data_IF_575379309578
#
_entry.id   IF_575379309578
#
_cell.length_a   1.000
_cell.length_b   1.000
_cell.length_c   1.000
_cell.angle_alpha   90.00
_cell.angle_beta   90.00
_cell.angle_gamma   90.00
#
_symmetry.space_group_name_H-M   'P 1'
#
loop_
_entity.id
_entity.type
_entity.pdbx_description
1 polymer ?
#
# COMPACT_ATOMS: atom_id res chain seq x y z
N UNK A 1 -57.11 -11.73 25.98
CA UNK A 1 -57.19 -10.55 24.62
C UNK A 1 -56.45 -9.44 25.07
N UNK A 2 -54.96 -9.52 24.54
CA UNK A 2 -53.83 -8.35 25.18
C UNK A 2 -54.61 -7.07 24.52
N UNK A 3 -54.61 -6.03 25.11
CA UNK A 3 -54.76 -4.94 24.77
C UNK A 3 -53.35 -3.91 24.68
N UNK A 4 -53.34 -3.90 23.11
CA UNK A 4 -52.52 -2.98 22.78
C UNK A 4 -52.79 -1.04 23.34
N UNK A 5 -51.73 -0.97 24.47
CA UNK A 5 -51.80 -0.17 24.63
C UNK A 5 -51.48 1.47 23.87
N UNK A 6 -51.59 2.82 23.52
CA UNK A 6 -51.62 4.11 22.37
C UNK A 6 -49.83 4.11 22.69
N UNK A 7 -49.49 3.83 24.30
CA UNK A 7 -48.01 4.19 24.23
C UNK A 7 -47.08 2.64 23.94
N UNK A 8 -47.39 1.48 23.54
CA UNK A 8 -46.85 0.44 23.34
C UNK A 8 -46.55 0.47 21.70
N UNK A 9 -47.30 1.01 20.65
CA UNK A 9 -48.01 1.56 19.45
C UNK A 9 -47.03 2.51 19.22
N UNK A 10 -46.96 3.83 19.90
CA UNK A 10 -46.05 5.33 19.87
C UNK A 10 -44.52 4.47 20.57
N UNK A 11 -44.26 3.90 20.87
CA UNK A 11 -42.72 3.11 21.12
C UNK A 11 -42.44 2.36 19.93
N UNK A 12 -43.46 1.27 19.14
CA UNK A 12 -43.09 0.50 18.31
C UNK A 12 -43.02 1.66 16.93
N UNK A 13 -43.56 2.47 16.41
CA UNK A 13 -43.38 3.34 15.14
C UNK A 13 -42.17 3.78 15.78
N UNK A 14 -42.13 4.53 16.55
CA UNK A 14 -40.36 5.33 16.96
C UNK A 14 -39.32 4.31 16.39
N UNK A 15 -39.38 3.31 16.87
CA UNK A 15 -38.18 1.92 17.05
C UNK A 15 -38.63 2.04 15.04
N UNK A 16 -39.50 1.78 14.25
CA UNK A 16 -39.37 1.00 13.03
C UNK A 16 -38.99 2.46 12.42
N UNK A 17 -39.25 3.44 12.81
CA UNK A 17 -38.72 4.65 11.83
C UNK A 17 -36.98 5.13 12.06
N UNK A 18 -36.62 4.70 13.21
CA UNK A 18 -35.15 4.78 13.27
C UNK A 18 -34.38 3.70 12.05
N UNK A 19 -34.89 2.42 11.97
CA UNK A 19 -34.50 1.28 11.18
C UNK A 19 -34.65 1.80 9.90
N UNK A 20 -35.65 2.78 9.17
CA UNK A 20 -36.07 3.06 8.07
C UNK A 20 -35.04 4.31 7.56
N UNK A 21 -34.36 5.05 8.67
CA UNK A 21 -33.29 6.20 8.35
C UNK A 21 -32.14 6.13 8.63
N UNK A 22 -32.04 4.87 9.56
CA UNK A 22 -30.41 3.91 8.66
C UNK A 22 -29.78 3.71 7.66
N UNK A 23 -30.45 3.38 6.49
CA UNK A 23 -29.61 2.89 5.47
C UNK A 23 -29.04 4.20 4.96
N UNK A 24 -29.94 5.56 4.93
CA UNK A 24 -29.32 6.79 4.50
C UNK A 24 -28.29 7.46 5.06
N UNK A 25 -28.41 7.29 6.72
CA UNK A 25 -27.67 7.74 7.27
C UNK A 25 -26.02 7.03 7.31
N UNK A 26 -25.74 6.33 6.81
CA UNK A 26 -24.71 5.45 6.30
C UNK A 26 -24.00 5.64 4.99
N UNK A 27 -24.79 6.25 4.33
CA UNK A 27 -24.25 6.64 2.73
C UNK A 27 -23.21 8.09 3.01
N UNK A 28 -22.39 8.09 4.07
CA UNK A 28 -21.38 9.52 4.48
C UNK A 28 -20.87 9.39 2.76
N UNK A 29 -21.30 9.82 1.95
CA UNK A 29 -20.76 10.50 0.87
C UNK A 29 -21.89 10.60 -0.48
N UNK A 30 -21.88 11.69 -1.37
CA UNK A 30 -22.72 12.10 -2.39
C UNK A 30 -21.32 11.09 -3.46
N UNK A 31 -22.57 10.27 -4.14
CA UNK A 31 -21.76 9.58 -4.97
C UNK A 31 -20.73 10.16 -6.36
N UNK A 32 -20.96 11.31 -6.28
CA UNK A 32 -20.71 11.77 -7.36
C UNK A 32 -19.00 13.09 -6.81
N UNK A 33 -18.96 12.53 -5.80
CA UNK A 33 -17.72 13.10 -4.61
C UNK A 33 -16.79 12.81 -4.81
N UNK A 34 -15.73 13.25 -6.25
CA UNK A 34 -14.01 12.43 -6.08
C UNK A 34 -13.29 12.97 -5.43
N UNK A 35 -12.09 12.13 -4.71
CA UNK A 35 -11.26 12.37 -4.37
C UNK A 35 -10.28 13.14 -5.08
N UNK A 36 -9.11 14.32 -4.95
CA UNK A 36 -8.08 14.80 -5.27
C UNK A 36 -7.00 13.83 -4.87
N UNK A 37 -6.34 13.28 -5.41
CA UNK A 37 -5.49 12.26 -5.14
C UNK A 37 -3.94 12.74 -5.44
N UNK A 38 -2.92 12.23 -4.30
CA UNK A 38 -1.83 13.02 -5.15
C UNK A 38 -1.15 11.44 -5.12
N UNK A 39 -0.35 11.12 -5.91
CA UNK A 39 -0.19 9.38 -6.57
C UNK A 39 1.56 9.79 -5.78
N UNK A 40 2.10 9.21 -4.94
CA UNK A 40 4.02 9.07 -4.99
C UNK A 40 4.95 7.58 -4.99
N UNK A 41 5.21 7.62 -6.04
CA UNK A 41 5.61 6.70 -6.60
C UNK A 41 5.03 6.31 -8.19
N UNK A 42 4.95 6.69 -9.25
CA UNK A 42 3.96 7.05 -10.34
C UNK A 42 4.58 5.27 -11.13
N UNK A 43 5.58 5.10 -11.15
CA UNK A 43 5.57 3.66 -12.18
C UNK A 43 5.64 2.79 -11.51
N UNK A 44 6.12 1.61 -12.30
CA UNK A 44 6.37 0.49 -12.11
C UNK A 44 4.39 -0.39 -11.35
N UNK A 45 5.07 -0.50 -9.90
CA UNK A 45 3.18 -0.46 -9.18
C UNK A 45 2.76 0.28 -8.88
N UNK A 46 3.34 1.62 -8.93
CA UNK A 46 2.74 2.91 -8.77
C UNK A 46 1.77 2.84 -9.98
N UNK A 47 1.77 2.54 -11.56
CA UNK A 47 1.07 2.61 -12.11
C UNK A 47 -0.47 2.09 -12.33
N UNK A 48 0.01 0.60 -11.65
CA UNK A 48 -1.02 0.02 -11.21
C UNK A 48 -2.05 0.46 -10.40
N UNK A 49 -1.73 1.04 -9.16
CA UNK A 49 -2.46 1.38 -7.98
C UNK A 49 -2.97 2.79 -8.62
N UNK A 50 -2.25 3.59 -9.62
CA UNK A 50 -2.87 4.87 -10.41
C UNK A 50 -4.28 4.35 -11.03
N UNK A 51 -4.15 3.52 -11.90
CA UNK A 51 -5.36 2.60 -12.85
C UNK A 51 -6.74 2.05 -11.97
N UNK A 52 -6.18 1.83 -10.85
CA UNK A 52 -7.12 1.62 -9.78
C UNK A 52 -7.93 2.55 -8.89
N UNK A 53 -7.72 3.63 -9.11
CA UNK A 53 -8.25 4.71 -8.60
C UNK A 53 -8.07 6.19 -9.92
N UNK A 54 -8.24 5.33 -11.01
CA UNK A 54 -8.44 6.21 -12.15
C UNK A 54 -9.74 6.69 -12.02
N UNK A 55 -10.98 6.22 -11.36
CA UNK A 55 -12.09 7.21 -10.80
C UNK A 55 -12.15 8.86 -10.50
N UNK A 56 -11.03 8.75 -9.78
CA UNK A 56 -11.17 9.94 -8.59
C UNK A 56 -10.09 11.16 -9.65
N UNK A 57 -10.30 12.20 -8.55
CA UNK A 57 -9.43 13.04 -9.88
C UNK A 57 -7.71 13.39 -9.20
N UNK A 58 -6.90 13.12 -10.36
CA UNK A 58 -5.27 13.00 -10.11
C UNK A 58 -4.87 14.36 -9.95
N UNK A 59 -4.67 14.49 -9.27
CA UNK A 59 -4.09 16.13 -8.95
C UNK A 59 -2.59 16.20 -8.85
N UNK A 60 -1.63 15.65 -8.42
CA UNK A 60 -0.45 15.44 -8.43
C UNK A 60 0.09 14.10 -8.60
N UNK A 61 1.02 14.32 -9.39
CA UNK A 61 2.15 13.10 -10.01
C UNK A 61 3.33 13.14 -9.13
N UNK A 62 4.19 12.07 -8.60
CA UNK A 62 5.48 11.92 -7.96
C UNK A 62 5.89 10.84 -8.58
N UNK A 63 7.11 10.99 -8.78
CA UNK A 63 8.30 10.10 -8.83
C UNK A 63 9.37 10.48 -8.94
N UNK A 64 10.31 9.62 -8.69
CA UNK A 64 12.21 9.92 -8.64
C UNK A 64 12.37 9.59 -9.98
N UNK A 65 11.92 8.67 -10.65
CA UNK A 65 11.90 8.72 -12.34
C UNK A 65 11.30 8.96 -12.99
N UNK A 66 11.43 10.19 -14.25
CA UNK A 66 10.54 10.91 -14.97
C UNK A 66 10.20 10.34 -15.91
N UNK A 67 10.16 9.09 -15.85
CA UNK A 67 9.86 8.51 -16.74
C UNK A 67 8.14 7.75 -16.28
N UNK A 68 8.27 7.49 -15.01
CA UNK A 68 6.73 7.36 -14.57
C UNK A 68 5.93 8.20 -14.34
N UNK A 69 6.35 9.43 -14.35
CA UNK A 69 5.60 11.04 -14.37
C UNK A 69 4.96 10.99 -15.92
N UNK A 70 5.82 11.27 -16.52
CA UNK A 70 5.71 11.05 -18.06
C UNK A 70 4.88 10.11 -18.75
N UNK A 71 4.72 9.37 -18.58
CA UNK A 71 4.01 7.74 -18.33
C UNK A 71 2.43 8.01 -18.10
N UNK A 72 2.54 8.66 -16.68
CA UNK A 72 1.16 9.09 -16.06
C UNK A 72 0.44 10.02 -17.13
N UNK A 73 1.48 11.28 -16.96
CA UNK A 73 1.13 12.71 -17.30
C UNK A 73 0.46 12.62 -18.60
N UNK A 74 0.33 11.75 -19.41
CA UNK A 74 -0.29 11.33 -20.79
C UNK A 74 -1.85 11.59 -20.49
N UNK A 75 -2.25 10.48 -19.50
CA UNK A 75 -3.89 10.78 -19.01
C UNK A 75 -4.31 11.79 -18.63
N UNK A 76 -3.20 11.90 -17.28
CA UNK A 76 -3.30 13.73 -16.60
C UNK A 76 -2.50 14.34 -16.62
N UNK A 77 -2.62 14.78 -18.20
CA UNK A 77 -1.76 16.08 -18.54
C UNK A 77 -1.41 17.58 -17.27
N UNK A 78 -2.93 17.82 -16.48
CA UNK A 78 -3.54 19.04 -15.80
C UNK A 78 -2.72 18.77 -14.32
N UNK A 79 -2.44 17.23 -13.93
CA UNK A 79 -1.75 16.76 -12.44
C UNK A 79 -0.29 17.41 -12.52
N UNK A 80 -0.63 18.19 -11.27
CA UNK A 80 1.01 18.85 -11.13
C UNK A 80 2.67 17.65 -10.89
N UNK A 81 3.31 17.88 -11.35
CA UNK A 81 4.31 16.87 -11.25
C UNK A 81 5.64 17.52 -10.45
N UNK A 82 5.98 16.16 -9.69
CA UNK A 82 6.83 16.62 -8.62
C UNK A 82 8.06 15.72 -8.82
N UNK A 83 9.46 15.73 -8.47
CA UNK A 83 10.24 14.52 -8.77
C UNK A 83 10.03 13.77 -7.34
N UNK A 84 10.11 15.15 -5.90
CA UNK A 84 10.32 14.83 -4.56
C UNK A 84 9.06 15.02 -4.04
N UNK A 85 9.17 13.45 -3.55
CA UNK A 85 7.65 13.32 -2.64
C UNK A 85 7.80 14.33 -1.20
N UNK A 86 8.43 15.14 -0.78
CA UNK A 86 8.54 15.94 0.30
C UNK A 86 7.94 17.14 -0.39
N UNK A 87 7.98 17.88 -1.44
CA UNK A 87 7.22 18.86 -2.08
C UNK A 87 5.87 18.51 -2.44
N UNK A 88 5.44 17.49 -2.20
CA UNK A 88 3.75 16.73 -2.36
C UNK A 88 3.02 17.57 -1.31
N UNK A 89 4.10 17.70 -0.17
CA UNK A 89 2.65 18.17 0.68
C UNK A 89 2.63 19.48 0.86
N UNK A 90 3.99 20.51 0.40
CA UNK A 90 3.60 21.59 0.64
C UNK A 90 2.28 22.47 -0.38
N UNK A 91 1.61 21.36 -1.05
CA UNK A 91 0.47 21.27 -2.00
C UNK A 91 -0.49 20.88 -0.78
N UNK A 92 -0.23 20.36 0.37
CA UNK A 92 -1.56 19.71 0.93
C UNK A 92 -3.19 20.66 1.32
N UNK A 93 -3.16 21.51 0.18
CA UNK A 93 -4.12 22.14 -0.23
C UNK A 93 -4.85 21.82 -1.27
N UNK A 94 -4.08 21.06 -2.01
CA UNK A 94 -4.95 20.26 -3.31
C UNK A 94 -5.56 18.74 -3.37
N UNK A 95 -4.62 18.43 -2.16
CA UNK A 95 -5.52 16.85 -1.94
C UNK A 95 -5.80 16.35 -1.12
N UNK A 96 -6.68 15.41 -0.74
CA UNK A 96 -7.41 15.15 -0.15
C UNK A 96 -6.79 13.59 0.63
N UNK A 97 -5.68 12.48 -0.04
CA UNK A 97 -5.17 11.90 0.22
C UNK A 97 -3.93 11.49 -1.10
N UNK A 98 -3.37 10.68 -0.42
CA UNK A 98 -2.13 10.33 -1.21
C UNK A 98 -2.07 8.34 -1.19
N UNK A 99 -1.53 7.95 -2.33
CA UNK A 99 -1.42 6.66 -2.81
C UNK A 99 0.05 6.62 -3.36
N UNK A 100 1.04 5.85 -2.10
CA UNK A 100 2.21 5.75 -1.58
C UNK A 100 2.36 4.15 -2.51
N UNK A 101 3.39 4.48 -3.32
CA UNK A 101 3.91 2.98 -4.44
C UNK A 101 5.54 3.01 -4.90
N UNK A 102 5.92 3.93 -3.63
CA UNK A 102 8.23 4.03 -3.71
C UNK A 102 8.38 2.87 -3.41
N UNK A 103 9.65 2.82 -2.96
CA UNK A 103 10.23 1.35 -2.71
C UNK A 103 10.67 1.66 -1.69
N UNK A 104 10.26 0.55 -0.84
CA UNK A 104 10.22 0.06 0.70
C UNK A 104 10.49 0.82 1.73
N UNK A 105 11.80 1.15 1.39
CA UNK A 105 12.54 1.64 2.65
C UNK A 105 11.93 3.78 2.39
N UNK A 106 11.33 3.66 1.54
CA UNK A 106 11.01 5.57 1.94
C UNK A 106 9.31 5.13 2.00
N UNK A 107 8.69 3.92 2.16
CA UNK A 107 6.98 4.49 1.97
C UNK A 107 7.27 4.79 3.36
N UNK A 108 7.45 4.40 4.79
CA UNK A 108 7.52 5.66 5.69
C UNK A 108 7.25 6.59 6.08
N UNK A 109 8.50 7.15 5.28
CA UNK A 109 8.77 8.55 4.68
C UNK A 109 7.91 9.17 4.32
N UNK A 110 7.31 8.74 3.11
CA UNK A 110 6.10 9.36 2.57
C UNK A 110 5.01 9.32 2.68
N UNK A 111 4.14 8.53 3.84
CA UNK A 111 3.44 8.07 4.79
C UNK A 111 3.18 8.89 5.99
N UNK A 112 3.87 8.97 6.83
CA UNK A 112 4.22 9.54 7.97
C UNK A 112 3.86 11.02 7.49
N UNK A 113 3.80 12.02 6.88
CA UNK A 113 3.73 13.31 6.94
C UNK A 113 2.25 13.51 6.42
N UNK A 114 1.68 12.64 5.62
CA UNK A 114 0.23 12.70 4.99
C UNK A 114 -0.69 12.26 6.71
N UNK A 115 -0.47 11.40 7.22
CA UNK A 115 -1.06 10.87 8.32
C UNK A 115 -1.48 12.62 9.46
N UNK A 116 0.25 13.04 9.66
CA UNK A 116 0.14 13.99 10.32
C UNK A 116 -0.58 15.46 9.80
N UNK A 117 -1.13 15.67 8.73
CA UNK A 117 -1.44 16.82 7.87
C UNK A 117 -2.63 16.12 7.96
N UNK A 118 -3.30 14.80 8.56
CA UNK A 118 -4.97 14.33 8.18
C UNK A 118 -5.42 13.88 6.86
N UNK A 119 -4.23 13.31 5.93
CA UNK A 119 -4.93 12.79 4.90
C UNK A 119 -4.99 11.87 4.91
N UNK A 120 -5.78 11.20 3.80
CA UNK A 120 -6.35 9.95 3.82
C UNK A 120 -5.19 9.01 3.13
N UNK A 121 -4.51 7.97 3.35
CA UNK A 121 -3.54 6.91 2.86
C UNK A 121 -3.98 5.89 2.42
N UNK A 122 -3.56 5.85 1.29
CA UNK A 122 -3.05 4.03 0.76
C UNK A 122 -1.60 4.43 0.43
N UNK A 123 -1.14 2.92 0.94
CA UNK A 123 -0.02 2.52 0.90
C UNK A 123 1.05 1.42 0.30
N UNK A 124 1.66 1.17 -0.64
CA UNK A 124 1.74 -0.42 -0.99
C UNK A 124 2.24 -1.34 0.16
N UNK A 125 2.34 -2.78 -0.06
CA UNK A 125 2.86 -4.02 0.85
C UNK A 125 4.65 -3.69 0.38
N UNK A 126 5.30 -3.81 0.93
CA UNK A 126 5.66 -3.90 2.31
C UNK A 126 5.19 -2.47 3.42
N UNK A 127 4.53 -2.51 4.19
CA UNK A 127 4.37 -1.15 4.78
C UNK A 127 5.03 -0.40 5.02
N UNK A 128 6.12 -0.85 5.42
CA UNK A 128 7.83 0.02 5.88
C UNK A 128 8.69 -0.89 5.79
N UNK A 129 9.94 -0.09 6.01
CA UNK A 129 11.28 -1.45 6.07
C UNK A 129 11.76 -1.91 7.32
N UNK A 130 10.84 -1.76 8.35
CA UNK A 130 11.33 -2.18 9.65
C UNK A 130 9.85 -2.35 10.89
N UNK A 131 10.19 -2.63 11.72
CA UNK A 131 9.61 -3.07 12.93
C UNK A 131 9.09 -1.44 13.65
N UNK A 132 10.47 -0.56 13.38
CA UNK A 132 10.51 0.30 14.50
C UNK A 132 9.27 1.48 13.30
N UNK A 133 9.80 1.66 12.54
CA UNK A 133 9.20 2.66 11.17
C UNK A 133 7.36 1.73 11.17
N UNK A 134 7.07 0.93 11.52
CA UNK A 134 5.81 0.08 11.20
C UNK A 134 5.11 0.61 12.57
N UNK A 135 5.44 0.43 13.66
CA UNK A 135 5.11 1.06 15.30
C UNK A 135 4.91 2.49 15.16
N UNK A 136 5.54 3.31 14.35
CA UNK A 136 5.51 4.97 14.38
C UNK A 136 4.40 5.00 13.49
N UNK A 137 4.24 4.69 12.58
CA UNK A 137 3.36 4.90 11.21
C UNK A 137 1.60 4.26 12.07
N UNK A 138 1.98 3.05 12.72
CA UNK A 138 0.32 2.82 13.55
C UNK A 138 -0.12 3.64 14.40
N UNK A 139 1.28 4.50 15.29
CA UNK A 139 0.58 5.55 16.27
C UNK A 139 0.20 6.53 15.99
N UNK A 140 1.05 7.29 14.81
CA UNK A 140 0.45 8.08 13.75
C UNK A 140 -1.15 8.10 13.22
N UNK A 141 -1.39 7.09 12.48
CA UNK A 141 -2.59 6.47 12.22
C UNK A 141 -3.43 6.46 13.28
N UNK A 142 -3.46 6.09 14.67
CA UNK A 142 -4.23 5.85 15.62
C UNK A 142 -4.81 7.28 15.91
N UNK A 143 -3.84 7.99 16.12
CA UNK A 143 -4.03 9.60 16.09
C UNK A 143 -5.22 10.61 15.54
N UNK A 144 -5.29 9.97 14.32
CA UNK A 144 -6.08 10.60 13.04
C UNK A 144 -7.46 9.87 12.69
N UNK A 145 -8.46 10.60 12.11
CA UNK A 145 -9.51 10.35 11.97
C UNK A 145 -9.82 9.90 10.57
N UNK A 146 -8.57 9.61 9.48
CA UNK A 146 -8.28 9.15 8.24
C UNK A 146 -8.55 7.74 8.04
N UNK A 147 -9.49 7.16 6.87
CA UNK A 147 -9.07 6.18 6.25
C UNK A 147 -7.42 6.16 5.51
N UNK A 148 -7.13 4.79 6.37
CA UNK A 148 -5.93 4.63 5.84
C UNK A 148 -5.51 3.13 5.44
N UNK A 149 -5.13 2.64 4.93
CA UNK A 149 -5.04 0.80 3.92
C UNK A 149 -3.66 0.87 3.43
N UNK A 150 -2.98 -0.66 3.64
CA UNK A 150 -2.04 -0.81 3.27
C UNK A 150 -2.78 -2.00 2.23
N UNK A 151 -1.57 -2.08 0.67
CA UNK A 151 -1.50 -2.37 -0.15
C UNK A 151 -1.68 -4.21 -0.49
N UNK A 152 -2.54 -5.24 0.70
CA UNK A 152 -2.66 -6.40 0.68
C UNK A 152 -4.25 -6.34 -0.15
N UNK A 153 -3.64 -5.88 -1.45
CA UNK A 153 -5.46 -5.97 -2.44
C UNK A 153 -5.84 -7.68 -2.25
N UNK A 154 -5.61 -8.04 -1.87
CA UNK A 154 -6.30 -9.80 -1.81
C UNK A 154 -7.17 -9.93 -1.05
N UNK A 155 -6.92 -8.85 0.13
CA UNK A 155 -8.41 -8.46 1.28
C UNK A 155 -9.74 -7.99 0.57
N UNK A 156 -9.56 -7.25 -0.81
CA UNK A 156 -10.79 -6.77 -1.16
C UNK A 156 -11.31 -7.78 -1.97
N UNK A 157 -10.96 -8.81 -2.36
CA UNK A 157 -11.36 -10.26 -2.84
C UNK A 157 -12.41 -11.26 -1.92
N UNK A 158 -13.48 -11.86 -2.62
CA UNK A 158 -14.66 -12.54 -2.04
C UNK A 158 -13.57 -13.80 -1.33
N UNK A 159 -12.53 -14.32 -1.60
CA UNK A 159 -11.78 -15.44 -1.42
C UNK A 159 -11.45 -15.57 0.13
N UNK A 160 -10.41 -14.50 0.38
CA UNK A 160 -9.88 -14.25 1.78
C UNK A 160 -11.06 -14.56 2.89
N UNK A 161 -12.19 -13.68 2.05
CA UNK A 161 -13.07 -13.36 3.49
C UNK A 161 -13.93 -14.66 3.51
N UNK A 162 -14.39 -15.59 2.58
CA UNK A 162 -14.57 -16.55 2.85
C UNK A 162 -14.00 -17.57 3.43
N UNK A 163 -12.88 -17.69 3.19
CA UNK A 163 -11.02 -18.43 4.18
C UNK A 163 -11.64 -18.39 5.44
N UNK A 164 -11.46 -16.85 6.04
CA UNK A 164 -11.53 -16.69 7.57
C UNK A 164 -13.28 -16.98 7.78
N UNK A 165 -14.29 -16.97 7.47
CA UNK A 165 -15.66 -17.02 7.76
C UNK A 165 -15.77 -18.66 7.73
N UNK A 166 -15.08 -19.14 7.06
CA UNK A 166 -14.86 -20.89 7.51
C UNK A 166 -14.28 -21.36 8.23
N UNK A 167 -13.16 -20.83 8.79
CA UNK A 167 -12.42 -21.01 9.75
C UNK A 167 -12.75 -20.42 11.09
N UNK A 168 -13.30 -19.06 11.04
CA UNK A 168 -13.92 -18.61 12.32
C UNK A 168 -15.10 -19.05 12.85
N UNK A 169 -15.95 -19.64 11.93
CA UNK A 169 -17.60 -20.56 12.16
C UNK A 169 -17.15 -21.66 12.39
N UNK A 170 -16.08 -22.13 12.50
CA UNK A 170 -15.67 -23.60 13.03
C UNK A 170 -16.01 -24.79 11.63
N UNK A 171 -16.01 -24.63 10.50
CA UNK A 171 -16.87 -25.75 9.69
C UNK A 171 -15.49 -26.43 9.56
N UNK A 172 -14.44 -26.72 10.00
CA UNK A 172 -13.10 -27.84 9.62
C UNK A 172 -12.43 -27.97 11.07
N UNK A 173 -13.41 -27.60 11.77
CA UNK A 173 -12.91 -27.72 13.18
C UNK A 173 -12.09 -26.89 13.93
N UNK A 174 -11.08 -27.56 15.13
CA UNK A 174 -9.80 -26.60 15.54
C UNK A 174 -8.48 -26.85 14.60
N UNK A 175 -8.23 -26.18 14.08
CA UNK A 175 -6.75 -25.63 13.51
C UNK A 175 -5.69 -25.75 14.53
N UNK A 176 -4.99 -26.84 14.14
CA UNK A 176 -3.78 -27.16 14.48
C UNK A 176 -2.80 -26.82 14.16
N UNK A 177 -2.65 -26.63 12.89
CA UNK A 177 -1.34 -26.05 12.06
C UNK A 177 -1.93 -25.48 10.66
N UNK A 178 -0.83 -24.08 10.26
CA UNK A 178 -0.89 -23.66 9.09
C UNK A 178 0.31 -23.53 8.41
N UNK A 179 0.10 -24.23 7.39
CA UNK A 179 1.91 -23.77 6.26
C UNK A 179 1.46 -22.51 5.70
N UNK A 180 2.54 -22.36 5.43
CA UNK A 180 2.54 -21.10 4.17
C UNK A 180 3.54 -21.15 3.35
N UNK A 181 3.89 -20.97 2.27
CA UNK A 181 4.85 -21.30 1.23
C UNK A 181 4.76 -19.92 -0.07
N UNK A 182 5.62 -19.53 -0.56
CA UNK A 182 5.67 -19.21 -1.84
C UNK A 182 7.37 -19.40 -2.82
N UNK A 183 6.59 -19.67 -3.95
CA UNK A 183 7.34 -19.92 -5.25
C UNK A 183 8.70 -19.08 -5.82
N UNK A 184 8.75 -17.77 -4.78
CA UNK A 184 8.96 -16.55 -5.61
C UNK A 184 10.71 -16.43 -4.72
N UNK A 185 11.94 -16.27 -5.54
CA UNK A 185 12.91 -16.01 -4.78
C UNK A 185 13.50 -14.76 -5.26
N UNK A 186 13.69 -13.94 -4.27
CA UNK A 186 14.79 -12.43 -3.93
C UNK A 186 15.84 -12.71 -3.16
N UNK A 187 16.65 -12.91 -3.59
CA UNK A 187 18.03 -13.55 -2.50
C UNK A 187 19.38 -13.64 -3.11
N UNK A 188 20.11 -14.33 -2.01
CA UNK A 188 21.52 -14.86 -2.23
C UNK A 188 21.12 -16.32 -3.19
N UNK A 189 21.32 -16.84 -3.72
CA UNK A 189 21.91 -17.67 -4.52
C UNK A 189 22.81 -18.54 -3.82
N UNK A 190 23.68 -19.90 -4.23
CA UNK A 190 24.70 -20.34 -4.01
C UNK A 190 25.52 -19.99 -5.10
N UNK A 191 24.65 -20.11 -6.26
CA UNK A 191 25.30 -20.48 -7.33
C UNK A 191 24.32 -19.79 -8.48
N UNK A 192 24.72 -19.45 -10.02
CA UNK A 192 23.77 -18.68 -10.69
C UNK A 192 23.05 -19.93 -11.30
N UNK A 193 23.57 -21.34 -11.16
CA UNK A 193 22.42 -21.85 -11.98
C UNK A 193 21.12 -22.59 -10.38
N UNK A 194 21.28 -22.34 -9.57
CA UNK A 194 20.34 -21.99 -8.77
C UNK A 194 19.43 -20.52 -8.78
N UNK A 195 20.23 -20.08 -9.05
CA UNK A 195 19.36 -19.11 -9.51
C UNK A 195 18.57 -18.95 -10.77
N UNK A 196 18.66 -19.47 -11.54
CA UNK A 196 18.45 -19.52 -12.52
C UNK A 196 16.80 -21.07 -12.97
N UNK A 197 17.33 -21.79 -11.75
CA UNK A 197 16.31 -22.76 -11.33
C UNK A 197 15.54 -22.08 -10.29
N UNK A 198 15.76 -21.37 -9.46
CA UNK A 198 14.31 -20.58 -8.55
C UNK A 198 13.61 -19.15 -9.48
N UNK A 199 14.12 -18.93 -10.26
CA UNK A 199 13.73 -17.74 -11.70
C UNK A 199 14.12 -16.49 -11.38
N UNK A 200 15.30 -16.53 -10.35
CA UNK A 200 15.55 -15.31 -9.95
C UNK A 200 16.00 -14.36 -10.62
N UNK A 201 15.75 -13.04 -10.73
CA UNK A 201 16.06 -12.11 -11.98
C UNK A 201 17.16 -11.40 -11.99
N UNK A 202 17.83 -11.71 -11.00
CA UNK A 202 19.20 -10.81 -10.95
C UNK A 202 20.01 -12.13 -9.61
N UNK A 203 21.30 -12.48 -10.61
CA UNK A 203 22.00 -13.24 -9.70
C UNK A 203 23.23 -12.05 -9.47
N UNK A 204 23.78 -12.32 -7.71
CA UNK A 204 24.41 -11.21 -7.66
C UNK A 204 24.79 -12.24 -6.25
N UNK A 205 26.14 -11.62 -6.02
CA UNK A 205 26.78 -12.44 -4.37
C UNK A 205 27.13 -11.25 -3.84
N UNK A 206 27.80 -9.98 -4.31
CA UNK A 206 28.83 -9.12 -3.11
C UNK A 206 27.97 -7.86 -3.90
N UNK A 207 27.47 -6.80 -3.12
CA UNK A 207 27.77 -5.36 -3.56
C UNK A 207 29.01 -4.90 -4.65
N UNK A 208 28.23 -4.32 -5.65
CA UNK A 208 29.05 -3.70 -6.86
C UNK A 208 30.30 -3.40 -6.55
N UNK A 209 31.63 -3.13 -6.74
CA UNK A 209 32.33 -2.57 -6.65
C UNK A 209 32.17 -1.45 -7.77
N UNK A 210 31.62 -1.13 -8.81
CA UNK A 210 31.96 -0.54 -10.03
C UNK A 210 30.46 0.59 -10.00
N UNK A 211 30.79 1.80 -10.27
CA UNK A 211 28.93 2.32 -10.36
C UNK A 211 28.84 2.30 -11.50
N UNK A 212 27.41 2.17 -12.03
CA UNK A 212 27.13 2.49 -13.31
C UNK A 212 26.65 3.86 -13.53
N UNK A 213 26.48 4.09 -14.77
CA UNK A 213 26.00 5.75 -15.18
C UNK A 213 24.78 5.76 -15.02
N UNK A 214 23.99 6.89 -14.15
CA UNK A 214 22.67 7.05 -13.54
C UNK A 214 22.21 7.93 -14.67
N UNK A 215 20.99 7.18 -14.99
CA UNK A 215 19.94 7.33 -16.04
C UNK A 215 19.51 8.80 -15.97
N UNK A 216 19.57 9.34 -17.11
CA UNK A 216 19.13 11.00 -16.73
C UNK A 216 17.96 11.22 -16.64
N UNK A 217 17.18 10.46 -16.64
CA UNK A 217 15.65 10.65 -16.15
C UNK A 217 15.08 10.30 -14.90
N UNK A 218 16.12 9.61 -13.67
CA UNK A 218 16.20 9.09 -12.36
C UNK A 218 17.18 10.17 -11.42
N UNK A 219 16.81 10.66 -10.54
CA UNK A 219 17.12 10.75 -8.99
C UNK A 219 17.45 10.48 -8.06
N UNK A 220 18.74 9.46 -8.72
CA UNK A 220 19.02 8.70 -7.61
C UNK A 220 19.02 9.30 -6.33
N UNK A 221 19.64 10.18 -5.74
CA UNK A 221 19.73 11.07 -4.29
C UNK A 221 18.57 10.74 -3.57
N UNK A 222 17.14 11.07 -4.33
CA UNK A 222 16.11 11.21 -4.04
C UNK A 222 15.41 9.78 -3.90
N UNK A 223 15.82 8.88 -4.72
CA UNK A 223 15.98 7.29 -4.78
C UNK A 223 16.18 6.58 -3.72
N UNK A 224 17.32 7.17 -3.24
CA UNK A 224 18.27 6.47 -2.31
C UNK A 224 17.55 7.05 -0.62
N UNK A 225 17.12 7.61 -0.69
CA UNK A 225 16.55 8.57 0.31
C UNK A 225 17.07 8.49 1.82
N UNK A 226 16.45 7.75 2.64
CA UNK A 226 16.89 7.87 4.27
C UNK A 226 18.10 6.57 4.05
N UNK A 227 18.38 5.30 3.24
CA UNK A 227 18.99 4.71 2.72
C UNK A 227 20.40 4.94 3.09
N UNK A 228 21.83 4.17 3.22
CA UNK A 228 23.26 5.00 3.43
C UNK A 228 23.23 5.10 1.50
N UNK A 229 23.90 6.23 1.84
CA UNK A 229 24.45 6.50 0.60
C UNK A 229 25.76 5.86 -0.14
N UNK A 230 25.15 5.62 -1.56
CA UNK A 230 25.76 4.33 -2.46
C UNK A 230 26.01 4.89 -3.63
N UNK A 231 27.29 4.62 -4.42
CA UNK A 231 26.94 4.84 -6.05
C UNK A 231 26.10 3.71 -6.85
N UNK A 232 25.54 4.68 -7.90
CA UNK A 232 24.25 3.59 -8.65
C UNK A 232 24.76 2.75 -9.26
N UNK A 233 24.17 1.38 -9.24
CA UNK A 233 24.47 0.25 -9.94
C UNK A 233 23.25 -0.50 -10.59
N UNK A 234 22.89 -0.90 -11.48
CA UNK A 234 21.62 -1.49 -12.43
C UNK A 234 21.39 -2.27 -11.48
N UNK A 235 22.21 -3.49 -10.70
CA UNK A 235 21.41 -4.68 -9.83
C UNK A 235 20.85 -3.73 -8.89
N UNK A 236 20.34 -2.56 -8.08
CA UNK A 236 19.18 -1.85 -7.40
C UNK A 236 18.12 -1.73 -8.17
N UNK A 237 18.53 -0.73 -9.26
CA UNK A 237 17.04 -0.38 -10.02
C UNK A 237 17.01 -0.66 -11.60
N UNK A 238 15.79 -0.75 -12.53
CA UNK A 238 14.42 -0.19 -11.28
C UNK A 238 14.19 -1.47 -10.47
N UNK A 239 12.92 -1.42 -10.32
CA UNK A 239 12.43 -2.37 -9.27
C UNK A 239 11.83 -3.30 -10.41
N UNK A 240 11.49 -5.00 -9.89
CA UNK A 240 11.47 -4.84 -8.36
C UNK A 240 13.10 -5.72 -7.92
N UNK A 241 14.38 -5.25 -8.66
CA UNK A 241 16.02 -5.89 -8.23
C UNK A 241 16.49 -5.65 -6.68
N UNK A 242 16.00 -4.19 -6.11
CA UNK A 242 16.04 -3.34 -5.11
C UNK A 242 15.50 -4.67 -3.85
N UNK A 243 14.38 -5.29 -3.77
CA UNK A 243 14.10 -6.40 -2.66
C UNK A 243 15.63 -7.14 -2.46
N UNK A 244 16.88 -7.93 -3.21
CA UNK A 244 18.11 -8.36 -2.55
C UNK A 244 18.69 -7.47 -1.52
N UNK A 245 18.61 -6.52 -1.05
CA UNK A 245 19.68 -5.41 -0.53
C UNK A 245 18.78 -4.76 0.65
N UNK A 246 19.31 -5.19 1.81
CA UNK A 246 18.74 -4.95 3.19
C UNK A 246 18.61 -3.59 3.34
N UNK A 247 19.29 -2.59 2.61
CA UNK A 247 19.46 -1.15 3.05
C UNK A 247 18.19 -0.62 2.21
N UNK A 248 17.08 -1.34 1.26
CA UNK A 248 16.26 -1.00 0.41
C UNK A 248 14.78 -1.40 0.71
N UNK A 249 15.24 -2.83 0.75
CA UNK A 249 14.30 -4.22 0.96
C UNK A 249 14.45 -5.26 1.71
N UNK A 250 13.57 -5.92 1.85
CA UNK A 250 13.98 -7.40 3.06
C UNK A 250 13.41 -8.55 2.30
N UNK A 251 13.58 -8.79 0.86
CA UNK A 251 13.60 -10.17 0.34
C UNK A 251 12.71 -10.78 -0.05
N UNK A 252 12.40 -11.93 -0.01
CA UNK A 252 10.77 -12.74 -0.66
C UNK A 252 9.73 -12.38 0.35
N UNK A 253 10.48 -12.15 2.03
CA UNK A 253 9.53 -12.51 3.07
C UNK A 253 9.01 -11.21 2.99
N UNK A 254 9.56 -10.28 3.54
CA UNK A 254 8.87 -8.60 2.93
C UNK A 254 7.65 -8.83 2.06
N UNK A 255 8.30 -9.09 0.76
CA UNK A 255 7.88 -8.63 -0.81
C UNK A 255 6.37 -9.84 -0.82
N UNK A 256 6.60 -10.43 -0.51
CA UNK A 256 5.59 -11.63 -0.50
C UNK A 256 5.17 -12.29 0.80
N UNK A 257 5.89 -12.61 1.42
CA UNK A 257 5.44 -13.29 2.92
C UNK A 257 4.11 -12.18 3.52
N UNK A 258 4.15 -10.52 3.47
CA UNK A 258 3.23 -9.96 3.65
C UNK A 258 1.97 -10.28 3.13
N UNK A 259 1.31 -11.00 1.96
CA UNK A 259 0.39 -11.28 1.17
C UNK A 259 -0.24 -12.75 1.78
N UNK A 260 1.04 -13.33 2.19
CA UNK A 260 0.37 -14.85 2.62
C UNK A 260 0.19 -15.49 4.12
N UNK A 261 1.45 -14.52 4.54
CA UNK A 261 1.46 -14.74 6.33
C UNK A 261 0.17 -13.80 6.50
N UNK A 262 -0.39 -13.08 6.40
CA UNK A 262 -1.49 -12.17 6.65
C UNK A 262 -2.67 -12.92 6.79
N UNK A 263 -3.23 -13.98 5.92
CA UNK A 263 -4.12 -14.55 5.91
C UNK A 263 -4.96 -15.17 7.18
N UNK A 264 -3.41 -16.49 7.32
CA UNK A 264 -3.57 -17.16 8.74
C UNK A 264 -3.73 -15.86 9.86
N UNK A 265 -2.76 -14.97 10.06
CA UNK A 265 -3.12 -14.20 10.87
C UNK A 265 -4.37 -13.86 11.31
N UNK A 266 -5.27 -12.94 10.24
CA UNK A 266 -6.48 -12.83 9.92
C UNK A 266 -7.69 -13.68 10.48
N UNK A 267 -7.25 -15.23 10.10
CA UNK A 267 -8.31 -16.01 10.06
C UNK A 267 -8.10 -16.90 11.62
N UNK A 268 -7.18 -16.83 12.29
CA UNK A 268 -6.97 -17.16 13.68
C UNK A 268 -6.57 -16.52 14.59
N UNK A 269 -7.93 -16.88 15.37
CA UNK A 269 -8.07 -15.94 16.37
C UNK A 269 -7.63 -16.53 17.68
#
# INVERSE_FOLDING_TARGET
MNQFTRRHFLRQTAAASAVALAPAIVRGRNLNDKLNLAIIGAGGRGAANLKGVASENIVILCDVNEEGINAAAQKYPNARKLTDFRKVYDHAKEFDAVVVSTAEHTHAFATLPALQLGKHVYCEKPLTHNIWEARVIREAAAKTKVATQMGTQIHAGDNYRRVVELIQSGAIGAVTEAHVWVGRAWGRHTNEAESKEAKDIVFVQERPAKADPVPATLNWDLWLGPAPKRDFNNVYFPGPKWYRWWDFGNGTMSDLGSHWIDLPFWALK
#
